data_IF_482610913082
#
_entry.id   IF_482610913082
#
_cell.length_a   1.000
_cell.length_b   1.000
_cell.length_c   1.000
_cell.angle_alpha   90.00
_cell.angle_beta   90.00
_cell.angle_gamma   90.00
#
_symmetry.space_group_name_H-M   'P 1'
#
loop_
_entity.id
_entity.type
_entity.pdbx_description
1 polymer ?
#
# COMPACT_ATOMS: atom_id res chain seq x y z
N UNK A 1 -9.53 -29.75 -15.03
CA UNK A 1 -10.49 -28.78 -14.22
C UNK A 1 -9.46 -28.19 -12.94
N UNK A 2 -8.87 -26.95 -12.75
CA UNK A 2 -7.74 -27.39 -11.96
C UNK A 2 -8.28 -25.85 -10.77
N UNK A 3 -9.59 -25.23 -10.87
CA UNK A 3 -9.88 -24.02 -10.17
C UNK A 3 -10.84 -24.83 -9.29
N UNK A 4 -10.90 -25.10 -9.07
CA UNK A 4 -11.88 -25.91 -7.57
C UNK A 4 -13.40 -25.41 -8.48
N UNK A 5 -14.16 -26.01 -6.89
CA UNK A 5 -15.12 -25.95 -6.88
C UNK A 5 -15.71 -24.27 -6.19
N UNK A 6 -16.73 -23.48 -6.61
CA UNK A 6 -17.11 -22.00 -6.17
C UNK A 6 -17.91 -22.07 -4.83
N UNK A 7 -17.26 -22.39 -3.74
CA UNK A 7 -18.19 -22.59 -2.45
C UNK A 7 -18.68 -21.23 -1.41
N UNK A 8 -19.97 -20.92 -1.23
CA UNK A 8 -20.87 -19.97 -0.83
C UNK A 8 -19.80 -19.60 1.02
N UNK A 9 -19.33 -18.49 1.18
CA UNK A 9 -19.44 -17.84 2.79
C UNK A 9 -20.25 -17.08 2.82
N UNK A 10 -20.83 -17.90 4.15
CA UNK A 10 -22.20 -16.42 5.07
C UNK A 10 -21.13 -16.23 5.99
N UNK A 11 -21.59 -14.87 6.25
CA UNK A 11 -21.22 -13.79 6.83
C UNK A 11 -21.08 -14.27 8.27
N UNK A 12 -22.09 -14.96 9.10
CA UNK A 12 -21.84 -15.95 9.96
C UNK A 12 -20.77 -16.87 9.73
N UNK A 13 -20.10 -17.14 8.97
CA UNK A 13 -19.03 -17.94 9.31
C UNK A 13 -17.86 -17.46 8.87
N UNK A 14 -17.29 -16.23 9.36
CA UNK A 14 -16.03 -15.25 9.23
C UNK A 14 -16.41 -15.56 10.84
N UNK A 15 -14.50 -14.89 11.14
CA UNK A 15 -14.09 -15.18 12.55
C UNK A 15 -14.67 -13.97 13.27
N UNK A 16 -14.98 -13.59 15.07
CA UNK A 16 -15.08 -12.99 15.28
C UNK A 16 -14.66 -11.75 15.37
N UNK A 17 -15.16 -10.44 15.06
CA UNK A 17 -13.91 -9.46 14.99
C UNK A 17 -14.08 -9.16 13.11
N UNK A 18 -14.47 -10.30 12.14
CA UNK A 18 -14.30 -9.90 11.00
C UNK A 18 -15.37 -9.86 10.33
N UNK A 19 -16.23 -8.45 9.94
CA UNK A 19 -17.65 -8.55 9.00
C UNK A 19 -17.64 -8.44 7.80
N UNK A 20 -16.10 -8.84 6.49
CA UNK A 20 -15.95 -9.12 5.44
C UNK A 20 -15.16 -9.41 5.12
N UNK A 21 -14.96 -10.10 4.02
CA UNK A 21 -13.45 -10.52 3.42
C UNK A 21 -12.99 -9.82 2.27
N UNK A 22 -11.76 -9.68 1.71
CA UNK A 22 -11.88 -9.05 0.68
C UNK A 22 -11.33 -9.91 -0.27
N UNK A 23 -11.52 -9.47 -1.52
CA UNK A 23 -10.94 -10.66 -2.54
C UNK A 23 -9.55 -10.37 -2.52
N UNK A 24 -8.94 -11.81 -2.51
CA UNK A 24 -7.68 -12.33 -2.82
C UNK A 24 -6.82 -12.55 -1.72
N UNK A 25 -7.95 -12.62 -0.29
CA UNK A 25 -7.84 -13.14 1.25
C UNK A 25 -7.88 -14.79 0.63
N UNK A 26 -6.53 -15.13 1.41
CA UNK A 26 -6.43 -16.26 1.60
C UNK A 26 -7.46 -17.29 2.44
N UNK A 27 -8.00 -18.12 2.51
CA UNK A 27 -8.71 -18.76 3.69
C UNK A 27 -8.76 -20.03 3.77
N UNK A 28 -8.66 -20.49 5.27
CA UNK A 28 -8.84 -22.20 5.22
C UNK A 28 -10.35 -22.04 5.92
N UNK A 29 -10.99 -23.26 4.96
CA UNK A 29 -12.57 -23.75 5.63
C UNK A 29 -12.59 -24.86 5.43
N UNK A 30 -13.77 -25.34 6.27
CA UNK A 30 -14.33 -26.76 5.73
C UNK A 30 -15.76 -26.86 4.73
N UNK A 31 -16.00 -27.53 4.22
CA UNK A 31 -16.61 -27.66 3.50
C UNK A 31 -17.89 -28.72 3.92
N UNK A 32 -19.57 -28.08 4.10
CA UNK A 32 -20.91 -29.04 4.12
C UNK A 32 -21.77 -28.32 2.92
N UNK A 33 -21.97 -29.65 2.84
CA UNK A 33 -23.68 -29.80 1.92
C UNK A 33 -24.69 -29.15 2.77
N UNK A 34 -25.39 -27.88 1.87
CA UNK A 34 -26.45 -27.67 2.53
C UNK A 34 -27.88 -27.27 1.29
N UNK A 35 -28.99 -27.43 1.65
CA UNK A 35 -29.94 -26.94 1.13
C UNK A 35 -30.05 -26.09 -0.24
N UNK A 36 -29.01 -25.24 0.01
CA UNK A 36 -28.52 -23.92 -1.25
C UNK A 36 -27.03 -24.33 -1.56
N UNK A 37 -26.73 -25.61 -1.72
CA UNK A 37 -25.22 -25.93 -2.42
C UNK A 37 -24.08 -26.35 -1.08
N UNK A 38 -22.89 -26.27 -1.47
CA UNK A 38 -21.71 -26.57 -0.78
C UNK A 38 -21.55 -25.10 0.01
N UNK A 39 -21.27 -24.99 1.54
CA UNK A 39 -21.22 -24.12 2.31
C UNK A 39 -19.87 -24.45 2.63
N UNK A 40 -19.16 -22.87 3.09
CA UNK A 40 -18.04 -23.09 3.82
C UNK A 40 -18.70 -22.45 5.34
N UNK A 41 -17.75 -23.39 6.19
CA UNK A 41 -17.39 -23.75 7.63
C UNK A 41 -16.51 -23.37 8.79
N UNK A 42 -16.64 -22.73 9.50
CA UNK A 42 -15.27 -23.22 10.05
C UNK A 42 -13.97 -22.29 9.68
N UNK A 43 -14.14 -21.20 9.06
CA UNK A 43 -12.97 -20.08 8.48
C UNK A 43 -11.72 -19.38 9.38
N UNK A 44 -10.56 -20.09 8.86
CA UNK A 44 -9.75 -19.43 9.40
C UNK A 44 -8.73 -18.62 8.52
N UNK A 45 -8.87 -17.10 8.76
CA UNK A 45 -7.95 -15.62 7.61
C UNK A 45 -6.45 -16.67 8.49
N UNK A 46 -6.16 -16.86 6.78
CA UNK A 46 -4.40 -17.89 6.64
C UNK A 46 -3.71 -16.22 6.15
N UNK A 47 -4.25 -15.49 5.40
CA UNK A 47 -3.06 -14.45 4.84
C UNK A 47 -3.99 -13.21 3.98
N UNK A 48 -3.76 -12.04 4.87
CA UNK A 48 -4.87 -10.88 4.44
C UNK A 48 -4.38 -10.28 3.00
N UNK A 49 -4.81 -10.08 1.98
CA UNK A 49 -4.24 -9.71 0.94
C UNK A 49 -3.50 -8.30 1.23
N UNK A 50 -2.04 -8.37 0.65
CA UNK A 50 -1.68 -7.05 1.16
C UNK A 50 -2.35 -5.61 0.74
N UNK A 51 -2.50 -4.98 1.58
CA UNK A 51 -3.37 -3.92 1.78
C UNK A 51 -2.71 -2.77 0.39
N UNK A 52 -4.01 -2.17 -0.31
CA UNK A 52 -3.49 -0.91 -1.14
C UNK A 52 -2.33 0.25 -0.09
N UNK A 53 -2.70 0.62 0.56
CA UNK A 53 -1.72 1.37 1.79
C UNK A 53 -0.11 0.29 1.81
N UNK A 54 0.07 -1.27 2.11
CA UNK A 54 1.22 -1.46 2.01
C UNK A 54 1.79 -1.51 0.76
N UNK A 55 1.02 -1.43 -0.74
CA UNK A 55 1.33 -1.17 -1.71
C UNK A 55 1.98 -0.32 -2.15
N UNK A 56 1.35 0.98 -1.36
CA UNK A 56 1.27 2.35 -1.93
C UNK A 56 2.64 2.94 -0.91
N UNK A 57 3.50 2.30 -0.17
CA UNK A 57 4.38 2.61 0.70
C UNK A 57 5.35 2.72 -0.56
N UNK A 58 5.92 3.61 -1.57
CA UNK A 58 7.08 3.92 -2.20
C UNK A 58 8.49 2.53 -1.96
N UNK A 59 8.59 2.19 -2.69
CA UNK A 59 9.62 1.26 -2.11
C UNK A 59 11.03 1.86 -1.70
N UNK A 60 11.23 1.47 -0.73
CA UNK A 60 12.02 2.25 0.16
C UNK A 60 13.70 2.73 -0.54
N UNK A 61 14.05 1.85 -1.83
CA UNK A 61 14.99 1.58 -2.51
C UNK A 61 15.09 3.28 -3.31
N UNK A 62 13.49 3.35 -3.95
CA UNK A 62 12.90 4.70 -4.69
C UNK A 62 12.97 5.88 -4.12
N UNK A 63 12.51 5.63 -2.87
CA UNK A 63 12.83 6.46 -1.80
C UNK A 63 14.14 7.11 -1.62
N UNK A 64 14.83 6.30 -1.46
CA UNK A 64 16.26 6.68 -1.10
C UNK A 64 17.40 7.18 -2.37
N UNK A 65 16.86 6.67 -3.17
CA UNK A 65 17.39 7.44 -4.60
C UNK A 65 16.62 8.79 -4.74
N UNK A 66 15.64 9.12 -4.71
CA UNK A 66 14.86 10.63 -4.60
C UNK A 66 15.37 10.96 -3.61
N UNK A 67 15.45 11.19 -2.48
CA UNK A 67 15.82 11.61 -1.38
C UNK A 67 17.71 11.85 -1.54
N UNK A 68 18.25 11.69 -2.48
CA UNK A 68 19.82 11.48 -2.69
C UNK A 68 20.41 12.76 -4.13
N UNK A 69 18.96 11.84 -5.15
CA UNK A 69 18.59 13.22 -5.63
C UNK A 69 18.26 14.84 -5.15
N UNK A 70 17.69 14.85 -4.33
CA UNK A 70 17.09 16.32 -3.57
C UNK A 70 18.24 16.70 -2.66
N UNK A 71 19.30 16.02 -2.39
CA UNK A 71 20.00 16.29 -1.50
C UNK A 71 21.05 17.21 -2.12
N UNK A 72 21.32 16.43 -3.35
CA UNK A 72 22.01 17.34 -3.83
C UNK A 72 21.60 18.70 -4.79
N UNK A 73 19.92 18.65 -5.38
CA UNK A 73 19.55 19.95 -5.89
C UNK A 73 19.40 20.82 -4.50
N UNK A 74 19.26 20.34 -3.34
CA UNK A 74 19.02 21.02 -2.02
C UNK A 74 20.83 22.04 -1.76
N UNK A 75 21.79 21.15 -1.92
CA UNK A 75 23.40 21.82 -2.08
C UNK A 75 23.59 22.78 -3.06
N UNK A 76 23.22 22.30 -4.09
CA UNK A 76 23.27 23.56 -5.25
C UNK A 76 22.36 25.05 -4.87
N UNK A 77 21.24 24.75 -4.51
CA UNK A 77 20.72 25.98 -4.20
C UNK A 77 20.75 26.73 -3.11
N UNK A 78 21.18 25.61 -1.55
CA UNK A 78 21.83 26.35 -0.73
C UNK A 78 22.56 27.51 -0.61
N UNK A 79 23.93 26.64 -1.77
CA UNK A 79 25.14 27.29 -2.20
C UNK A 79 24.92 28.41 -2.53
N UNK A 80 24.17 28.70 -3.35
CA UNK A 80 23.40 29.93 -4.52
C UNK A 80 23.36 30.69 -3.41
N UNK A 81 22.18 30.33 -2.61
CA UNK A 81 21.26 31.26 -1.39
C UNK A 81 22.73 32.18 -0.65
N UNK A 82 23.88 30.97 -0.42
CA UNK A 82 24.99 31.51 0.46
C UNK A 82 25.77 32.74 -0.25
N UNK A 83 25.21 32.66 -1.41
CA UNK A 83 26.00 33.62 -2.34
C UNK A 83 25.14 34.49 -2.71
N UNK A 84 24.09 35.10 -2.05
CA UNK A 84 22.95 35.95 -2.40
C UNK A 84 22.46 35.62 -3.59
N UNK A 85 22.68 34.70 -4.26
CA UNK A 85 21.56 34.21 -5.32
C UNK A 85 20.28 33.26 -5.06
N UNK A 86 19.27 33.73 -5.04
CA UNK A 86 17.79 32.94 -4.77
C UNK A 86 17.81 32.20 -6.11
N UNK A 87 17.17 30.95 -5.81
CA UNK A 87 16.53 30.18 -7.10
C UNK A 87 15.20 30.48 -8.07
N UNK A 88 15.15 30.20 -9.29
CA UNK A 88 14.19 31.00 -9.69
C UNK A 88 12.70 30.47 -9.31
N UNK A 89 11.64 31.26 -9.74
CA UNK A 89 10.66 30.98 -8.99
C UNK A 89 10.24 29.26 -9.45
N UNK A 90 9.94 28.87 -11.12
CA UNK A 90 10.22 27.44 -11.38
C UNK A 90 10.86 26.32 -10.60
N UNK A 91 12.27 26.97 -10.37
CA UNK A 91 12.74 25.72 -9.42
C UNK A 91 12.73 25.84 -8.00
N UNK A 92 12.04 26.65 -7.37
CA UNK A 92 11.74 26.71 -6.21
C UNK A 92 10.11 26.20 -5.97
N UNK A 93 9.27 25.72 -7.03
CA UNK A 93 8.18 25.54 -6.71
C UNK A 93 8.17 23.67 -7.00
N UNK A 94 9.14 23.57 -8.07
CA UNK A 94 9.64 22.34 -8.16
C UNK A 94 10.26 21.50 -7.63
N UNK A 95 11.58 22.07 -6.62
CA UNK A 95 12.28 21.25 -5.18
C UNK A 95 10.93 21.64 -4.20
N UNK A 96 10.19 22.25 -3.91
CA UNK A 96 9.30 22.75 -3.27
C UNK A 96 7.74 21.21 -2.89
N UNK A 97 7.95 21.20 -4.45
CA UNK A 97 6.46 19.57 -4.84
C UNK A 97 7.27 18.68 -4.51
N UNK A 98 8.54 18.46 -4.85
CA UNK A 98 9.57 16.88 -4.41
C UNK A 98 9.68 16.72 -3.03
N UNK A 99 9.82 17.94 -1.71
CA UNK A 99 10.11 17.86 -0.67
C UNK A 99 8.41 17.09 -0.23
N UNK A 100 7.60 18.05 -0.93
CA UNK A 100 6.40 17.42 0.42
C UNK A 100 5.83 16.46 -0.09
N UNK A 101 6.07 15.56 -1.66
CA UNK A 101 5.89 14.22 -1.78
C UNK A 101 7.01 13.12 -1.19
N UNK A 102 8.24 13.81 -0.88
CA UNK A 102 9.28 12.64 0.12
C UNK A 102 8.70 12.88 1.59
N UNK A 103 7.95 13.84 2.24
CA UNK A 103 7.45 14.16 3.30
C UNK A 103 6.14 12.81 3.29
N UNK A 104 4.91 12.99 2.82
CA UNK A 104 3.96 12.17 2.69
C UNK A 104 4.68 10.65 2.57
N UNK A 105 5.76 10.92 1.72
CA UNK A 105 5.85 9.37 1.32
C UNK A 105 6.61 8.44 2.63
N UNK A 106 7.06 9.25 3.93
CA UNK A 106 7.33 9.29 4.77
C UNK A 106 6.74 8.76 5.76
N UNK A 107 5.60 9.36 6.11
CA UNK A 107 3.98 9.43 6.85
C UNK A 107 3.46 8.44 6.76
N UNK A 108 3.62 7.70 5.39
CA UNK A 108 2.53 6.72 4.95
C UNK A 108 3.07 5.08 5.58
#
# INVERSE_FOLDING_TARGET
NDEGEDVYLAASSLPEGIATVKPGTKLEFSIADSRRGPQALSVHVIDAPPSLAENSRANPDDLAAMIEDTIKILDRVGNGLRQGRHPSSVEAERLGRVLRGIATALEA
#
